data_IF_917742742638
#
_entry.id   IF_917742742638
#
_cell.length_a   1.000
_cell.length_b   1.000
_cell.length_c   1.000
_cell.angle_alpha   90.00
_cell.angle_beta   90.00
_cell.angle_gamma   90.00
#
_symmetry.space_group_name_H-M   'P 1'
#
loop_
_entity.id
_entity.type
_entity.pdbx_description
1 polymer ?
#
# COMPACT_ATOMS: atom_id res chain seq x y z
N UNK A 1 -1.96 -3.54 26.62
CA UNK A 1 -0.43 -4.32 27.00
C UNK A 1 -0.53 -6.04 26.63
N UNK A 2 -1.43 -6.56 27.59
CA UNK A 2 -2.17 -8.49 27.42
C UNK A 2 -2.94 -8.64 26.49
N UNK A 3 -3.61 -7.98 26.13
CA UNK A 3 -4.89 -8.31 25.01
C UNK A 3 -3.77 -8.63 23.76
N UNK A 4 -3.20 -7.66 23.28
CA UNK A 4 -2.37 -7.85 21.84
C UNK A 4 -1.83 -9.07 22.09
N UNK A 5 -1.09 -9.08 22.92
CA UNK A 5 0.53 -9.96 22.92
C UNK A 5 -0.78 -11.66 23.18
N UNK A 6 -1.85 -11.61 23.75
CA UNK A 6 -2.32 -12.85 23.17
C UNK A 6 -3.19 -12.93 21.90
N UNK A 7 -3.58 -11.70 20.93
CA UNK A 7 -3.95 -12.00 19.79
C UNK A 7 -2.97 -12.32 18.86
N UNK A 8 -1.47 -12.24 19.46
CA UNK A 8 -0.50 -12.29 18.26
C UNK A 8 -0.16 -13.65 19.23
N UNK A 9 -0.26 -14.10 20.09
CA UNK A 9 0.27 -15.40 20.66
C UNK A 9 -0.44 -17.01 19.91
N UNK A 10 -2.24 -16.09 20.01
CA UNK A 10 -3.43 -17.56 19.55
C UNK A 10 -2.82 -17.33 18.11
N UNK A 11 -2.54 -16.40 17.30
CA UNK A 11 -2.09 -16.34 15.62
C UNK A 11 -1.07 -16.82 15.43
N UNK A 12 -0.21 -17.21 16.48
CA UNK A 12 1.19 -18.10 16.30
C UNK A 12 0.94 -19.31 16.62
N UNK A 13 0.54 -19.75 17.71
CA UNK A 13 -0.07 -20.95 18.09
C UNK A 13 -0.85 -21.78 17.82
N UNK A 14 -2.12 -20.70 16.60
CA UNK A 14 -3.06 -21.45 15.33
C UNK A 14 -1.87 -22.21 14.56
N UNK A 15 -1.16 -21.72 13.99
CA UNK A 15 0.27 -22.20 13.00
C UNK A 15 0.72 -23.09 13.61
N UNK A 16 1.16 -23.43 14.87
CA UNK A 16 2.13 -24.59 15.10
C UNK A 16 1.10 -25.65 15.11
N UNK A 17 -0.32 -25.94 15.54
CA UNK A 17 -0.76 -26.67 15.89
C UNK A 17 -1.41 -27.68 14.80
N UNK A 18 -1.52 -27.33 13.64
CA UNK A 18 -1.17 -27.34 12.22
C UNK A 18 -0.46 -28.22 11.49
N UNK A 19 0.79 -28.18 12.33
CA UNK A 19 2.10 -28.53 11.23
C UNK A 19 2.30 -30.06 11.30
N UNK A 20 1.24 -31.04 11.71
CA UNK A 20 1.77 -32.43 11.07
C UNK A 20 1.66 -32.51 9.58
N UNK A 21 2.59 -33.02 9.00
CA UNK A 21 2.86 -33.30 7.73
C UNK A 21 1.90 -33.26 7.05
N UNK A 22 1.58 -31.91 6.86
CA UNK A 22 0.80 -31.93 5.30
C UNK A 22 1.71 -31.80 3.92
N UNK A 23 1.58 -32.90 3.28
CA UNK A 23 2.25 -32.57 1.84
C UNK A 23 2.05 -31.03 1.06
N UNK A 24 2.89 -30.60 0.87
CA UNK A 24 3.10 -29.09 0.56
C UNK A 24 3.33 -29.57 -1.12
N UNK A 25 1.95 -28.76 -2.24
CA UNK A 25 2.43 -29.14 -3.59
C UNK A 25 3.19 -27.67 -3.57
N UNK A 26 4.06 -27.95 -4.87
CA UNK A 26 4.23 -26.56 -5.27
C UNK A 26 3.89 -26.55 -7.07
N UNK A 27 3.44 -25.74 -7.16
CA UNK A 27 2.79 -24.85 -8.74
C UNK A 27 3.88 -24.17 -9.15
N UNK A 28 4.71 -24.12 -9.97
CA UNK A 28 5.25 -23.11 -10.85
C UNK A 28 3.86 -22.41 -11.84
N UNK A 29 3.77 -21.39 -12.08
CA UNK A 29 2.44 -20.52 -12.78
C UNK A 29 3.22 -20.32 -13.94
N UNK A 30 3.72 -21.31 -14.80
CA UNK A 30 4.04 -21.11 -16.00
C UNK A 30 3.38 -21.86 -17.33
N UNK A 31 1.85 -22.64 -16.47
CA UNK A 31 1.22 -23.21 -18.03
C UNK A 31 -0.49 -22.18 -17.41
N UNK A 32 -1.09 -21.65 -18.83
CA UNK A 32 -1.81 -21.00 -18.35
C UNK A 32 -3.38 -21.44 -18.09
N UNK A 33 -3.56 -23.00 -17.95
CA UNK A 33 -4.70 -23.28 -17.22
C UNK A 33 -5.44 -23.45 -15.99
N UNK A 34 -3.84 -23.75 -15.33
CA UNK A 34 -3.64 -23.80 -13.80
C UNK A 34 -3.69 -22.39 -13.50
N UNK A 35 -3.32 -21.66 -14.18
CA UNK A 35 -3.70 -19.93 -13.86
C UNK A 35 -4.60 -19.38 -13.27
N UNK A 36 -5.19 -19.89 -13.99
CA UNK A 36 -6.86 -18.40 -13.67
C UNK A 36 -7.42 -19.23 -12.77
N UNK A 37 -7.11 -20.67 -12.46
CA UNK A 37 -7.87 -20.30 -10.53
C UNK A 37 -7.60 -20.03 -9.69
N UNK A 38 -5.99 -20.32 -9.53
CA UNK A 38 -5.45 -19.74 -8.00
C UNK A 38 -5.10 -18.23 -8.87
N UNK A 39 -5.08 -17.54 -9.74
CA UNK A 39 -4.95 -16.62 -9.99
C UNK A 39 -6.47 -15.85 -9.78
N UNK A 40 -7.45 -16.28 -9.91
CA UNK A 40 -8.69 -15.78 -9.32
C UNK A 40 -8.55 -15.88 -7.84
N UNK A 41 -8.01 -16.86 -7.36
CA UNK A 41 -8.36 -17.01 -5.57
C UNK A 41 -6.87 -16.36 -4.88
N UNK A 42 -6.13 -15.65 -5.87
CA UNK A 42 -5.13 -14.87 -5.15
C UNK A 42 -5.97 -12.89 -5.52
N UNK A 43 -6.44 -13.06 -6.61
CA UNK A 43 -6.81 -11.80 -7.00
C UNK A 43 -7.76 -11.37 -6.04
N UNK A 44 -9.18 -11.90 -5.87
CA UNK A 44 -10.76 -11.41 -5.53
C UNK A 44 -9.95 -10.94 -3.86
N UNK A 45 -8.71 -10.82 -3.51
CA UNK A 45 -8.12 -10.26 -1.84
C UNK A 45 -8.04 -9.06 -1.81
N UNK A 46 -7.70 -8.66 -3.41
CA UNK A 46 -7.06 -7.08 -3.26
C UNK A 46 -7.59 -6.39 -4.97
N UNK A 47 -7.74 -5.33 -4.76
CA UNK A 47 -7.46 -4.06 -5.66
C UNK A 47 -6.20 -3.92 -5.29
N UNK A 48 -5.08 -4.56 -6.13
CA UNK A 48 -3.82 -4.49 -6.32
C UNK A 48 -3.21 -3.29 -6.34
N UNK A 49 -2.48 -2.26 -6.37
CA UNK A 49 -1.57 -1.13 -6.63
C UNK A 49 -1.31 -1.07 -8.13
N UNK A 50 -1.43 -0.40 -8.86
CA UNK A 50 -1.32 -0.18 -10.37
C UNK A 50 0.14 -1.03 -10.53
N UNK A 51 1.19 -1.17 -10.12
CA UNK A 51 2.41 -1.14 -10.06
C UNK A 51 2.53 -3.36 -9.85
N UNK A 52 1.46 -3.68 -9.25
CA UNK A 52 2.05 -4.99 -8.76
C UNK A 52 2.43 -5.73 -10.43
N UNK A 53 2.92 -6.78 -9.85
CA UNK A 53 2.55 -8.10 -10.45
C UNK A 53 2.02 -8.55 -10.64
N UNK A 54 1.02 -8.94 -11.41
CA UNK A 54 -0.46 -9.63 -11.53
C UNK A 54 -0.52 -11.28 -10.45
N UNK A 55 0.53 -11.10 -10.49
CA UNK A 55 0.25 -12.36 -9.77
C UNK A 55 1.48 -13.39 -9.12
N UNK A 56 1.47 -13.90 -7.88
CA UNK A 56 2.48 -14.56 -7.46
C UNK A 56 3.36 -15.69 -8.85
N UNK A 57 4.71 -15.76 -8.98
CA UNK A 57 4.72 -16.75 -9.76
C UNK A 57 4.72 -17.64 -9.24
N UNK A 58 5.32 -18.00 -7.73
CA UNK A 58 5.13 -19.47 -7.13
C UNK A 58 4.16 -19.56 -6.07
N UNK A 59 3.47 -20.39 -6.19
CA UNK A 59 2.37 -20.49 -5.34
C UNK A 59 2.64 -22.00 -4.86
N UNK A 60 2.12 -21.97 -3.19
CA UNK A 60 2.88 -23.12 -2.20
C UNK A 60 0.75 -23.45 -2.02
N UNK A 61 0.81 -24.65 -1.64
CA UNK A 61 -0.94 -24.99 -1.15
C UNK A 61 -1.24 -26.44 -0.36
N UNK A 62 -1.46 -26.39 0.34
CA UNK A 62 -1.80 -27.75 0.94
C UNK A 62 -2.98 -28.34 0.10
N UNK A 63 -3.06 -29.96 -0.12
CA UNK A 63 -4.21 -30.62 -0.65
C UNK A 63 -5.55 -30.21 -0.32
N UNK A 64 -6.07 -30.09 0.51
CA UNK A 64 -7.47 -29.16 0.83
C UNK A 64 -7.59 -27.74 0.41
N UNK A 65 -6.58 -26.71 0.02
CA UNK A 65 -6.50 -25.79 -0.34
C UNK A 65 -6.93 -24.70 1.01
N UNK A 66 -7.05 -24.75 1.97
CA UNK A 66 -7.03 -24.07 3.51
C UNK A 66 -5.80 -23.26 3.59
N UNK A 67 -4.95 -23.22 2.49
CA UNK A 67 -3.69 -22.16 2.96
C UNK A 67 -2.99 -22.00 2.02
N UNK A 68 -3.09 -21.04 0.82
CA UNK A 68 -1.86 -20.95 -0.49
C UNK A 68 -1.34 -19.69 0.31
N UNK A 69 0.21 -19.77 -0.32
CA UNK A 69 1.00 -18.86 0.02
C UNK A 69 1.53 -18.86 -1.20
N UNK A 70 1.92 -17.30 -1.88
CA UNK A 70 2.42 -17.14 -3.37
C UNK A 70 4.03 -16.03 -2.78
N UNK A 71 4.61 -16.34 -3.66
CA UNK A 71 6.09 -15.40 -3.97
C UNK A 71 6.14 -15.05 -4.91
N UNK A 72 6.08 -13.77 -5.09
CA UNK A 72 6.12 -13.01 -6.18
C UNK A 72 7.29 -11.70 -6.17
N UNK A 73 7.36 -11.10 -7.45
CA UNK A 73 8.43 -9.83 -7.89
C UNK A 73 8.61 -9.69 -8.94
N UNK A 74 9.67 -8.79 -9.04
CA UNK A 74 10.35 -8.31 -10.06
C UNK A 74 11.65 -8.08 -10.07
N UNK A 75 12.58 -7.42 -10.87
CA UNK A 75 13.80 -7.03 -11.08
C UNK A 75 13.46 -5.97 -12.35
N UNK A 76 14.38 -4.77 -11.46
CA UNK A 76 14.08 -3.91 -12.35
C UNK A 76 15.37 -3.15 -12.28
N UNK A 77 16.11 -2.40 -13.52
CA UNK A 77 17.06 -1.24 -13.83
C UNK A 77 16.46 -0.48 -14.68
N UNK A 78 16.95 0.33 -13.65
CA UNK A 78 16.14 2.23 -14.55
C UNK A 78 17.45 2.87 -14.37
N UNK A 79 17.49 3.50 -15.64
CA UNK A 79 18.77 4.32 -16.27
C UNK A 79 18.13 5.58 -16.19
N UNK A 80 18.98 6.98 -15.97
CA UNK A 80 18.18 8.00 -16.22
C UNK A 80 19.42 9.19 -16.27
N UNK A 81 19.12 9.72 -17.40
CA UNK A 81 20.16 11.02 -17.80
C UNK A 81 19.63 12.38 -17.22
N UNK A 82 20.15 13.10 -16.63
CA UNK A 82 19.42 14.48 -16.29
C UNK A 82 19.97 15.51 -16.76
N UNK A 83 19.34 16.77 -17.20
CA UNK A 83 20.02 17.55 -18.19
C UNK A 83 20.67 19.19 -17.24
N UNK A 84 19.90 18.72 -16.25
CA UNK A 84 19.87 19.72 -15.15
C UNK A 84 20.40 19.78 -13.57
N UNK A 85 20.40 18.28 -13.54
CA UNK A 85 20.78 17.43 -12.42
C UNK A 85 20.31 17.53 -11.34
N UNK A 86 19.14 16.09 -11.29
CA UNK A 86 18.30 15.80 -10.27
C UNK A 86 19.30 14.77 -8.69
N UNK A 87 19.08 15.04 -8.05
CA UNK A 87 20.10 14.29 -7.06
C UNK A 87 19.28 13.28 -6.74
N UNK A 88 18.39 12.52 -6.66
CA UNK A 88 17.72 11.08 -6.63
C UNK A 88 17.37 10.23 -7.63
N UNK A 89 18.16 9.46 -8.53
CA UNK A 89 17.74 8.30 -9.22
C UNK A 89 16.58 7.85 -8.81
N UNK A 90 16.48 7.57 -7.88
CA UNK A 90 15.29 6.27 -7.06
C UNK A 90 13.93 6.57 -7.35
N UNK A 91 13.78 8.24 -6.75
CA UNK A 91 12.73 9.07 -6.78
C UNK A 91 12.77 10.34 -7.38
N UNK A 92 12.31 10.61 -8.07
CA UNK A 92 11.93 11.91 -8.62
C UNK A 92 11.12 12.58 -7.83
N UNK A 93 11.31 14.09 -7.18
CA UNK A 93 10.70 14.86 -6.57
C UNK A 93 10.72 16.00 -7.18
N UNK A 94 9.36 16.85 -7.70
CA UNK A 94 9.56 18.09 -8.04
C UNK A 94 10.02 18.87 -6.91
N UNK A 95 9.97 19.08 -6.09
CA UNK A 95 10.37 20.02 -4.92
C UNK A 95 11.59 20.21 -5.14
N UNK A 96 12.65 19.51 -5.91
CA UNK A 96 13.85 18.58 -5.51
C UNK A 96 15.00 19.52 -6.92
N UNK A 97 13.62 19.96 -7.64
CA UNK A 97 14.47 20.60 -8.69
C UNK A 97 15.12 21.94 -8.30
N UNK A 98 16.19 22.14 -8.99
CA UNK A 98 16.87 22.81 -8.74
C UNK A 98 16.75 24.65 -9.50
N UNK A 99 16.53 25.22 -8.89
CA UNK A 99 15.88 26.88 -9.25
C UNK A 99 16.93 27.21 -10.21
N UNK A 100 16.83 27.94 -11.71
CA UNK A 100 17.48 28.17 -11.75
C UNK A 100 18.43 29.42 -11.72
N UNK A 101 19.39 28.74 -12.39
CA UNK A 101 21.39 29.73 -11.66
C UNK A 101 22.04 28.60 -10.48
N UNK A 102 21.09 27.76 -10.13
CA UNK A 102 21.91 26.82 -9.24
C UNK A 102 21.83 25.07 -9.93
N UNK A 103 21.43 25.10 -10.78
CA UNK A 103 21.60 23.99 -11.73
C UNK A 103 22.31 23.13 -11.43
N UNK A 104 23.05 21.75 -10.82
CA UNK A 104 24.16 20.94 -10.34
C UNK A 104 24.87 20.65 -11.90
N UNK A 105 24.13 21.17 -13.37
CA UNK A 105 24.86 20.42 -14.46
C UNK A 105 24.00 19.15 -14.98
N UNK A 106 24.44 18.60 -15.71
CA UNK A 106 23.68 17.24 -16.46
C UNK A 106 24.59 16.50 -15.36
N UNK A 107 23.62 14.88 -15.25
CA UNK A 107 24.04 13.48 -14.50
C UNK A 107 23.72 12.39 -15.39
N UNK A 108 24.33 11.58 -15.17
CA UNK A 108 23.64 10.19 -15.34
C UNK A 108 23.33 9.35 -13.91
N UNK A 109 22.50 8.40 -13.68
CA UNK A 109 22.70 7.70 -13.10
C UNK A 109 22.08 6.19 -12.88
N UNK A 110 21.95 5.35 -12.82
CA UNK A 110 21.20 3.42 -12.80
C UNK A 110 21.00 3.12 -11.65
N UNK A 111 19.95 2.79 -11.22
CA UNK A 111 19.37 2.05 -9.89
C UNK A 111 18.61 0.43 -9.99
N UNK A 112 18.75 -0.25 -9.21
CA UNK A 112 17.36 -1.37 -9.22
C UNK A 112 16.74 -1.39 -8.07
N UNK A 113 17.10 -0.09 -6.69
CA UNK A 113 16.40 0.05 -5.80
C UNK A 113 14.67 -0.11 -6.44
N UNK A 114 13.87 0.00 -7.22
CA UNK A 114 12.71 0.02 -8.20
C UNK A 114 12.16 -1.54 -7.76
N UNK A 115 13.54 -2.60 -7.98
CA UNK A 115 13.16 -4.10 -7.87
C UNK A 115 12.26 -4.59 -6.62
N UNK A 116 11.27 -5.16 -6.67
CA UNK A 116 10.09 -5.45 -5.65
C UNK A 116 10.33 -7.16 -5.48
N UNK A 117 9.69 -7.37 -4.24
CA UNK A 117 9.69 -8.91 -3.72
C UNK A 117 8.49 -8.59 -2.89
N UNK A 118 7.39 -9.70 -2.86
CA UNK A 118 6.03 -10.13 -2.41
C UNK A 118 5.95 -11.25 -1.64
N UNK A 119 5.26 -11.39 -0.80
CA UNK A 119 4.67 -12.39 -0.11
C UNK A 119 3.02 -12.65 0.16
N UNK A 120 2.34 -13.75 -0.05
CA UNK A 120 0.86 -13.30 -0.02
C UNK A 120 0.71 -14.82 0.67
N UNK A 121 -0.30 -14.72 1.78
CA UNK A 121 -0.82 -16.14 2.33
C UNK A 121 -2.42 -15.70 2.13
N UNK A 122 -3.41 -16.78 1.84
CA UNK A 122 -5.03 -16.76 1.73
C UNK A 122 -4.58 -18.07 2.71
N UNK A 123 -5.52 -17.76 3.77
CA UNK A 123 -6.07 -18.94 4.66
C UNK A 123 -7.66 -19.22 4.49
N UNK A 124 -8.16 -20.29 3.97
CA UNK A 124 -9.75 -20.38 3.98
C UNK A 124 -10.19 -21.19 5.35
N UNK A 125 -10.26 -20.71 6.22
CA UNK A 125 -11.05 -21.04 7.55
C UNK A 125 -12.26 -21.29 7.56
N UNK A 126 -12.93 -21.83 8.74
CA UNK A 126 -14.49 -21.63 9.27
C UNK A 126 -15.25 -20.90 9.22
N UNK A 127 -14.30 -19.80 9.44
CA UNK A 127 -14.66 -18.56 10.25
C UNK A 127 -14.71 -17.14 9.58
N UNK A 128 -14.08 -17.79 8.08
CA UNK A 128 -13.92 -16.57 7.06
C UNK A 128 -12.17 -16.84 6.03
N UNK A 129 -12.31 -16.08 5.17
CA UNK A 129 -11.09 -15.46 4.43
C UNK A 129 -10.38 -14.96 5.31
N UNK A 130 -8.76 -15.13 5.32
CA UNK A 130 -7.59 -14.43 6.57
C UNK A 130 -6.68 -14.57 4.66
N UNK A 131 -6.54 -12.94 4.63
CA UNK A 131 -5.35 -12.47 3.88
C UNK A 131 -3.94 -12.06 4.55
N UNK A 132 -2.63 -12.20 3.95
CA UNK A 132 -1.85 -11.98 4.77
C UNK A 132 -0.86 -11.18 3.61
N UNK A 133 -0.58 -10.25 3.59
CA UNK A 133 0.23 -9.97 2.25
C UNK A 133 1.57 -8.68 2.64
N UNK A 134 2.93 -8.96 2.42
CA UNK A 134 3.87 -8.43 2.72
C UNK A 134 4.55 -7.96 1.27
N UNK A 135 5.03 -6.60 1.31
CA UNK A 135 5.66 -5.87 0.18
C UNK A 135 7.20 -5.27 0.80
N UNK A 136 7.77 -5.23 0.02
CA UNK A 136 9.11 -4.67 0.25
C UNK A 136 10.02 -3.89 -1.68
N UNK A 137 10.14 -3.32 -1.47
CA UNK A 137 11.27 -2.35 -2.46
C UNK A 137 12.94 -2.42 -2.32
N UNK A 138 13.44 -2.19 -2.73
CA UNK A 138 15.23 -2.35 -2.46
C UNK A 138 15.69 -0.83 -2.65
N UNK A 139 14.85 0.46 -2.22
CA UNK A 139 14.93 1.62 -2.06
C UNK A 139 15.55 2.30 -0.54
N UNK A 140 15.65 1.31 0.19
CA UNK A 140 16.56 1.68 1.33
C UNK A 140 18.19 2.12 1.08
N UNK A 141 18.84 3.02 2.34
CA UNK A 141 20.26 3.15 2.15
C UNK A 141 20.61 2.09 1.44
N UNK A 142 21.98 2.25 0.60
CA UNK A 142 22.80 1.10 -0.06
C UNK A 142 21.97 -0.17 -0.57
N UNK A 143 20.55 0.23 -1.13
CA UNK A 143 19.97 -1.01 -1.78
C UNK A 143 19.12 -1.57 -0.86
N UNK A 144 19.30 -1.35 0.33
CA UNK A 144 18.85 -1.98 1.58
C UNK A 144 17.27 -2.16 1.29
N UNK A 145 16.54 -3.52 1.62
CA UNK A 145 15.21 -3.77 1.88
C UNK A 145 14.34 -2.88 2.27
N UNK A 146 13.12 -2.14 1.66
CA UNK A 146 12.47 -1.23 2.56
C UNK A 146 10.86 -1.51 2.42
N UNK A 147 9.90 -2.13 3.93
CA UNK A 147 8.94 -2.34 3.82
C UNK A 147 8.21 -1.17 3.24
N UNK A 148 7.43 -1.79 2.13
CA UNK A 148 6.10 -0.96 1.38
C UNK A 148 4.80 -1.21 1.90
N UNK A 149 4.58 -2.32 1.79
CA UNK A 149 3.10 -3.10 2.46
C UNK A 149 3.07 -3.99 3.64
N UNK A 150 2.68 -4.04 4.79
CA UNK A 150 2.51 -4.99 5.86
C UNK A 150 1.20 -5.28 6.36
N UNK A 151 0.31 -5.81 6.11
CA UNK A 151 -0.82 -5.99 6.45
C UNK A 151 -1.64 -7.61 6.35
N UNK A 152 -2.99 -7.48 7.25
CA UNK A 152 -3.42 -8.63 7.27
C UNK A 152 -4.84 -7.98 7.16
N UNK A 153 -5.86 -9.16 6.18
CA UNK A 153 -7.29 -8.38 6.07
C UNK A 153 -8.29 -9.88 6.49
N UNK A 154 -9.30 -9.46 6.99
CA UNK A 154 -10.33 -10.31 8.19
C UNK A 154 -11.29 -9.96 7.72
N UNK A 155 -12.75 -10.25 7.70
CA UNK A 155 -13.91 -10.35 7.67
C UNK A 155 -13.98 -8.54 7.17
N UNK A 156 -13.79 -7.82 6.22
CA UNK A 156 -13.59 -6.58 5.82
C UNK A 156 -12.59 -5.72 6.61
N UNK A 157 -11.95 -6.16 7.77
CA UNK A 157 -10.93 -5.43 8.38
C UNK A 157 -9.36 -5.61 7.44
N UNK A 158 -9.21 -4.65 7.63
CA UNK A 158 -7.71 -4.50 6.92
C UNK A 158 -6.85 -3.83 8.35
N UNK A 159 -5.85 -4.36 8.66
CA UNK A 159 -4.98 -4.23 9.94
C UNK A 159 -3.13 -4.20 9.45
N UNK A 160 -2.94 -2.82 9.43
CA UNK A 160 -1.27 -3.06 9.29
C UNK A 160 -0.75 -1.72 8.21
N UNK A 161 0.18 -1.77 7.75
CA UNK A 161 0.76 -0.56 6.73
C UNK A 161 -0.21 -1.08 5.67
N UNK A 162 -0.95 -0.53 4.92
CA UNK A 162 -1.64 -0.63 3.52
C UNK A 162 -1.66 1.01 2.65
N UNK A 163 -1.79 1.16 1.58
CA UNK A 163 -2.35 2.60 1.16
C UNK A 163 -3.61 3.66 1.62
N UNK A 164 -3.29 4.38 1.68
CA UNK A 164 -4.45 5.14 2.86
C UNK A 164 -5.90 5.05 2.15
N UNK A 165 -6.53 5.40 3.05
CA UNK A 165 -8.21 4.68 2.51
C UNK A 165 -8.14 6.47 1.95
N UNK A 166 -7.89 7.59 1.92
CA UNK A 166 -7.85 8.51 1.43
C UNK A 166 -7.25 8.76 -0.34
N UNK A 167 -6.31 7.96 -0.23
CA UNK A 167 -6.36 7.68 -1.77
C UNK A 167 -6.70 6.84 -2.77
N UNK A 168 -6.53 6.88 -4.07
CA UNK A 168 -7.19 5.74 -4.83
C UNK A 168 -6.45 5.43 -5.84
N UNK A 169 -5.75 4.59 -5.19
CA UNK A 169 -4.29 3.82 -6.18
C UNK A 169 -4.92 3.15 -7.58
N UNK A 170 -5.94 2.89 -7.88
CA UNK A 170 -7.01 2.25 -8.77
C UNK A 170 -7.09 3.15 -10.30
N UNK A 171 -7.16 4.71 -9.67
CA UNK A 171 -7.08 5.74 -10.56
C UNK A 171 -5.85 5.88 -10.87
N UNK A 172 -4.90 5.65 -10.60
CA UNK A 172 -3.04 6.58 -10.63
C UNK A 172 -2.75 5.61 -12.19
N UNK A 173 -2.33 6.82 -13.05
CA UNK A 173 -2.36 6.30 -14.31
C UNK A 173 -0.85 5.50 -14.22
N UNK A 174 -0.89 4.62 -14.88
CA UNK A 174 0.84 4.02 -14.94
C UNK A 174 1.83 4.98 -16.17
N UNK A 175 2.79 5.64 -15.51
CA UNK A 175 3.79 6.41 -15.52
C UNK A 175 5.31 5.44 -15.60
N UNK A 176 6.15 6.07 -16.39
CA UNK A 176 7.63 5.64 -16.34
C UNK A 176 8.07 5.93 -15.22
N UNK A 177 8.10 6.88 -14.52
CA UNK A 177 8.55 7.47 -13.09
C UNK A 177 7.42 7.34 -12.31
N UNK A 178 7.93 7.35 -10.94
CA UNK A 178 7.23 6.75 -9.58
C UNK A 178 6.83 8.43 -9.28
N UNK A 179 6.91 9.32 -9.43
CA UNK A 179 6.54 10.36 -9.06
C UNK A 179 4.91 10.72 -9.40
N UNK A 180 4.41 10.06 -10.15
CA UNK A 180 2.79 9.95 -11.09
C UNK A 180 2.03 11.81 -10.94
N UNK A 181 1.25 11.67 -10.92
CA UNK A 181 0.37 12.96 -10.91
C UNK A 181 0.78 13.63 -9.73
N UNK A 182 0.78 14.63 -9.99
CA UNK A 182 0.96 15.88 -8.22
C UNK A 182 -0.40 15.84 -7.48
N UNK A 183 -1.50 15.54 -8.38
CA UNK A 183 -3.17 15.30 -7.63
C UNK A 183 -3.02 13.88 -6.64
N UNK A 184 -2.02 12.72 -7.17
CA UNK A 184 -1.89 11.50 -6.50
C UNK A 184 -1.52 10.89 -5.38
N UNK A 185 -2.20 10.94 -4.15
CA UNK A 185 -2.19 10.52 -2.84
C UNK A 185 -1.96 9.31 -2.50
N UNK A 186 -0.61 9.00 -2.96
CA UNK A 186 0.47 7.84 -2.70
C UNK A 186 1.15 7.72 -1.20
N UNK A 187 0.19 7.49 0.27
CA UNK A 187 0.59 7.40 0.81
C UNK A 187 0.53 6.11 1.53
N UNK A 188 1.41 5.35 1.90
CA UNK A 188 1.40 4.15 2.82
C UNK A 188 1.53 4.48 4.36
N UNK A 189 0.57 3.77 5.39
CA UNK A 189 0.57 4.05 6.41
C UNK A 189 0.08 3.02 7.37
N UNK A 190 0.81 3.03 8.54
CA UNK A 190 -0.17 1.90 9.67
C UNK A 190 -1.59 2.66 9.78
N UNK A 191 -2.53 1.28 9.45
CA UNK A 191 -3.82 1.55 10.14
C UNK A 191 -4.86 0.81 9.98
N UNK A 192 -5.85 0.87 10.79
CA UNK A 192 -7.06 -0.13 10.96
C UNK A 192 -7.97 0.44 10.09
N UNK A 193 -8.56 -0.32 9.28
CA UNK A 193 -9.42 -0.13 8.48
C UNK A 193 -10.62 -1.10 8.26
N UNK A 194 -11.94 -0.53 7.81
CA UNK A 194 -13.11 -0.94 7.98
C UNK A 194 -13.81 -1.32 6.65
N UNK A 195 -13.74 -2.24 5.50
CA UNK A 195 -14.26 -1.82 4.09
C UNK A 195 -15.87 -2.78 4.45
N UNK A 196 -17.10 -1.94 3.94
CA UNK A 196 -17.83 -2.31 3.86
C UNK A 196 -18.52 -2.32 2.74
N UNK A 197 -18.99 -3.60 1.94
CA UNK A 197 -19.85 -3.82 0.62
C UNK A 197 -21.20 -3.43 1.05
N UNK A 198 -21.58 -2.53 0.12
CA UNK A 198 -23.21 -1.98 0.44
C UNK A 198 -24.04 -3.08 -0.18
N UNK A 199 -23.19 -3.38 -1.29
CA UNK A 199 -23.62 -4.75 -2.92
C UNK A 199 -22.20 -4.28 -3.70
N UNK A 200 -22.97 -5.33 -4.81
CA UNK A 200 -21.39 -5.66 -6.31
C UNK A 200 -21.09 -4.40 -6.54
N UNK A 201 -21.50 -3.22 -6.22
CA UNK A 201 -21.17 -2.04 -7.06
C UNK A 201 -20.61 -1.18 -5.78
N UNK A 202 -20.93 -0.67 -4.78
CA UNK A 202 -21.25 0.60 -3.90
C UNK A 202 -20.27 -0.11 -2.72
N UNK A 203 -18.99 0.11 -2.38
CA UNK A 203 -18.52 0.20 -1.17
C UNK A 203 -18.29 1.51 -0.12
N UNK A 204 -18.02 1.02 1.14
CA UNK A 204 -17.42 2.39 1.62
C UNK A 204 -16.32 2.09 2.88
N UNK A 205 -15.23 2.18 2.60
CA UNK A 205 -14.12 2.26 3.73
C UNK A 205 -14.18 3.38 4.67
N UNK A 206 -13.90 2.89 6.04
CA UNK A 206 -13.69 4.12 7.09
C UNK A 206 -12.48 3.19 7.80
N UNK A 207 -10.80 4.28 8.20
CA UNK A 207 -10.08 3.85 8.96
C UNK A 207 -9.60 5.19 9.88
N UNK A 208 -8.82 4.63 10.86
CA UNK A 208 -8.15 5.10 11.63
C UNK A 208 -6.41 4.70 11.22
N UNK A 209 -5.83 6.00 10.71
CA UNK A 209 -4.27 6.01 10.10
C UNK A 209 -3.46 6.79 11.03
N UNK A 210 -2.43 6.04 10.87
CA UNK A 210 -0.97 6.80 11.71
C UNK A 210 -0.48 8.01 10.47
N UNK A 211 -1.26 8.83 10.90
CA UNK A 211 -0.20 10.05 9.68
C UNK A 211 1.23 10.37 10.26
N UNK A 212 2.39 10.51 9.36
CA UNK A 212 3.08 11.25 9.69
C UNK A 212 3.23 12.48 9.24
N UNK A 213 2.88 13.71 10.17
CA UNK A 213 2.87 15.10 9.49
C UNK A 213 4.09 15.01 9.59
N UNK A 214 4.41 16.03 7.77
CA UNK A 214 5.45 17.15 7.52
C UNK A 214 5.33 18.44 7.46
N UNK A 215 5.50 19.14 8.16
CA UNK A 215 5.08 20.39 7.80
C UNK A 215 6.46 21.45 8.84
N UNK A 216 6.24 22.50 8.55
CA UNK A 216 7.41 23.55 8.91
C UNK A 216 7.31 24.28 9.94
N UNK A 217 7.44 24.29 10.92
CA UNK A 217 7.75 24.68 11.71
C UNK A 217 8.34 26.37 11.83
N UNK A 218 7.61 27.01 12.40
CA UNK A 218 8.14 28.53 12.97
C UNK A 218 9.07 28.56 13.78
N UNK A 219 9.62 29.93 14.15
CA UNK A 219 9.97 29.79 14.86
C UNK A 219 10.11 29.94 16.75
N UNK A 220 8.51 29.79 16.98
CA UNK A 220 7.57 29.59 17.85
C UNK A 220 6.76 28.33 17.80
N UNK A 221 7.00 27.25 17.21
CA UNK A 221 6.43 25.70 17.24
C UNK A 221 7.65 25.09 16.75
N UNK A 222 7.47 23.92 17.25
CA UNK A 222 8.32 22.72 17.63
C UNK A 222 7.37 21.33 17.11
N UNK A 223 7.75 20.12 16.49
CA UNK A 223 7.02 19.34 15.99
C UNK A 223 7.04 18.58 17.05
N UNK A 224 6.14 17.83 17.44
CA UNK A 224 5.34 16.87 18.09
C UNK A 224 5.07 15.38 17.66
N UNK A 225 5.17 14.67 18.44
CA UNK A 225 4.41 13.35 18.08
C UNK A 225 2.49 13.65 18.18
N UNK A 226 2.90 12.74 16.84
CA UNK A 226 0.95 13.05 16.92
C UNK A 226 0.08 12.15 17.53
N UNK A 227 -0.74 13.05 18.28
CA UNK A 227 -1.75 12.38 19.59
C UNK A 227 -3.26 11.64 18.91
N UNK A 228 -3.29 12.11 17.66
CA UNK A 228 -4.58 11.27 17.34
C UNK A 228 -4.74 11.03 15.90
N UNK A 229 -5.35 9.52 15.35
CA UNK A 229 -4.99 8.91 14.54
C UNK A 229 -5.63 10.21 13.55
N UNK A 230 -5.24 10.00 12.23
CA UNK A 230 -6.48 10.69 10.77
C UNK A 230 -7.71 9.74 10.70
N UNK A 231 -8.44 10.32 9.75
CA UNK A 231 -9.92 9.72 10.17
C UNK A 231 -10.20 9.40 8.54
N UNK A 232 -9.90 8.97 7.85
CA UNK A 232 -10.33 8.89 6.36
C UNK A 232 -11.31 8.30 5.72
N UNK A 233 -12.56 8.58 5.41
CA UNK A 233 -13.23 7.96 4.52
C UNK A 233 -13.32 7.68 3.10
N UNK A 234 -14.28 6.83 2.61
CA UNK A 234 -14.46 6.79 1.06
C UNK A 234 -15.43 6.26 0.88
N UNK A 235 -16.04 6.51 -0.43
CA UNK A 235 -17.58 5.58 -0.70
C UNK A 235 -16.73 5.72 -2.08
N UNK A 236 -16.58 4.56 -2.75
CA UNK A 236 -16.82 4.17 -4.50
C UNK A 236 -17.99 3.11 -5.36
N UNK A 237 -18.05 3.69 -6.44
CA UNK A 237 -19.24 3.39 -7.40
C UNK A 237 -18.01 2.10 -8.13
N UNK A 238 -18.61 1.55 -8.67
CA UNK A 238 -17.80 0.10 -9.46
C UNK A 238 -18.96 -0.17 -10.48
N UNK A 239 -18.74 0.01 -11.90
CA UNK A 239 -19.69 -0.04 -13.05
C UNK A 239 -19.07 -1.67 -13.21
N UNK A 240 -20.06 -2.15 -14.27
CA UNK A 240 -19.63 -3.36 -14.60
C UNK A 240 -18.66 -3.72 -15.74
N UNK A 241 -17.90 -2.42 -16.13
CA UNK A 241 -16.76 -2.52 -17.12
C UNK A 241 -15.39 -2.21 -16.30
N UNK A 242 -15.75 -2.29 -14.84
CA UNK A 242 -14.87 -2.16 -13.73
C UNK A 242 -14.08 -0.44 -14.02
N UNK A 243 -15.07 0.45 -14.94
CA UNK A 243 -14.99 1.87 -14.43
C UNK A 243 -15.18 2.01 -12.81
N UNK A 244 -14.99 2.77 -12.01
CA UNK A 244 -15.21 3.86 -10.91
C UNK A 244 -15.35 5.01 -10.72
N UNK A 245 -15.45 5.47 -10.26
CA UNK A 245 -15.43 6.42 -9.26
C UNK A 245 -15.64 6.52 -7.71
N UNK A 246 -14.73 7.54 -7.40
CA UNK A 246 -14.78 7.76 -5.89
C UNK A 246 -14.85 8.94 -5.48
N UNK A 247 -15.22 8.80 -4.06
CA UNK A 247 -15.25 10.40 -2.92
C UNK A 247 -14.79 10.02 -1.67
N UNK A 248 -13.67 10.67 -0.98
CA UNK A 248 -12.85 10.44 0.01
C UNK A 248 -13.31 11.79 0.93
N UNK A 249 -13.06 11.69 2.00
CA UNK A 249 -12.65 12.68 3.10
C UNK A 249 -11.86 12.45 4.09
N UNK A 250 -11.26 13.33 4.40
CA UNK A 250 -10.55 13.13 5.63
C UNK A 250 -10.75 14.37 6.55
N UNK A 251 -10.28 13.73 8.40
CA UNK A 251 -10.23 14.15 9.27
C UNK A 251 -8.53 14.19 9.80
N UNK A 252 -8.35 15.24 9.70
CA UNK A 252 -6.76 15.45 10.25
C UNK A 252 -6.47 15.94 11.01
N UNK A 253 -5.85 15.59 12.51
CA UNK A 253 -5.49 16.52 13.72
C UNK A 253 -3.63 16.61 13.76
N UNK A 254 -3.49 17.69 13.62
CA UNK A 254 -1.57 17.83 13.28
C UNK A 254 -1.43 18.81 14.79
N UNK A 255 -0.56 18.01 15.47
CA UNK A 255 -0.57 18.45 16.90
C UNK A 255 0.98 19.22 16.79
N UNK A 256 1.27 20.34 17.37
CA UNK A 256 2.88 21.18 17.76
C UNK A 256 3.26 21.46 18.98
N UNK A 257 3.41 21.91 19.33
CA UNK A 257 4.61 22.80 20.62
C UNK A 257 4.41 23.97 20.68
N UNK A 258 3.84 24.62 21.20
CA UNK A 258 3.80 25.86 21.25
C UNK A 258 4.93 26.60 21.93
N UNK A 259 6.53 26.90 21.73
CA UNK A 259 7.48 26.91 22.59
C UNK A 259 7.23 28.36 23.38
N UNK A 260 6.58 29.52 23.17
CA UNK A 260 6.43 30.57 23.82
C UNK A 260 5.44 30.19 25.28
N UNK A 261 4.63 29.36 24.97
CA UNK A 261 3.85 29.33 25.70
C UNK A 261 3.65 27.43 26.38
N UNK A 262 4.58 26.84 25.99
CA UNK A 262 4.98 25.81 27.05
C UNK A 262 3.79 24.84 26.81
N UNK A 263 3.83 25.04 26.00
CA UNK A 263 2.16 23.94 25.66
C UNK A 263 2.01 23.34 24.09
N UNK A 264 1.65 22.32 24.44
CA UNK A 264 0.99 21.43 23.05
C UNK A 264 -0.67 22.08 22.89
N UNK A 265 -0.58 22.36 21.47
CA UNK A 265 -1.58 22.62 20.48
C UNK A 265 -1.66 21.37 19.33
N UNK A 266 -3.39 21.10 18.99
CA UNK A 266 -3.43 20.27 18.07
C UNK A 266 -4.64 21.35 17.28
N UNK A 267 -4.59 21.05 16.07
CA UNK A 267 -4.82 22.04 14.73
C UNK A 267 -5.67 20.73 13.92
N UNK A 268 -6.78 20.53 14.05
CA UNK A 268 -7.94 19.75 12.85
C UNK A 268 -7.79 20.70 11.53
N UNK A 269 -7.68 19.69 10.46
CA UNK A 269 -7.38 20.29 9.28
C UNK A 269 -9.11 18.53 8.54
N UNK A 270 -9.35 19.19 7.11
CA UNK A 270 -10.15 18.06 6.54
C UNK A 270 -9.73 18.67 5.21
N UNK A 271 -10.17 17.60 4.10
CA UNK A 271 -9.84 17.66 2.86
C UNK A 271 -11.09 16.40 2.73
N UNK A 272 -11.11 16.75 0.89
CA UNK A 272 -12.11 16.06 0.14
C UNK A 272 -11.66 16.22 -0.97
N UNK A 273 -11.43 15.09 -1.64
CA UNK A 273 -11.08 14.06 -2.85
C UNK A 273 -12.08 13.88 -3.66
N UNK A 274 -11.98 13.97 -5.09
CA UNK A 274 -12.79 13.01 -6.01
C UNK A 274 -11.75 12.16 -6.82
N UNK A 275 -12.12 10.86 -7.46
CA UNK A 275 -11.42 10.18 -8.30
C UNK A 275 -11.83 9.11 -9.22
N UNK A 276 -11.61 8.60 -10.40
CA UNK A 276 -12.04 7.81 -11.22
C UNK A 276 -11.02 7.27 -12.03
N UNK A 277 -11.72 6.04 -12.20
CA UNK A 277 -10.93 5.57 -13.99
C UNK A 277 -12.23 4.87 -14.58
N UNK A 278 -12.03 5.19 -16.23
CA UNK A 278 -12.58 5.32 -17.09
C UNK A 278 -12.04 3.80 -17.82
N UNK A 279 -12.91 2.75 -18.04
CA UNK A 279 -12.27 1.86 -18.93
C UNK A 279 -13.36 2.38 -20.53
N UNK A 280 -12.58 2.68 -20.77
CA UNK A 280 -13.53 3.02 -22.53
C UNK A 280 -13.55 2.04 -23.69
N UNK A 281 -12.67 1.09 -23.15
CA UNK A 281 -12.20 0.37 -24.70
C UNK A 281 -12.30 -1.04 -23.48
N UNK A 282 -13.36 -2.33 -24.04
CA UNK A 282 -13.03 -3.56 -23.37
C UNK A 282 -11.85 -4.07 -23.76
N UNK A 283 -10.72 -3.88 -22.44
CA UNK A 283 -9.73 -4.77 -22.77
C UNK A 283 -9.76 -6.23 -22.90
N UNK A 284 -9.94 -6.83 -24.35
CA UNK A 284 -9.95 -8.32 -24.38
C UNK A 284 -8.86 -8.50 -24.06
#
# INVERSE_FOLDING_TARGET
KKVLIVLFSVFVAGFYAQAQAQKVNVVSVSKERDIHNFYTMMKEAFPLAYNDPAAPRFIFFDDNKNFIFGVGGYVQLSGVYDFNGVEDYNFFTTSTIAMKGHQPGASYGMTVGQSRLFFKLVGNTDVGRLVSYIEMEFQGPQNTPKLQQAFVQFKGFTLGQAWSTFGDMTAVPTTIDEEGPSSGIEIRQPMLRYTYHINDRWQSSLALEYAKASYTTGKNAESIRQKVPDIPLNIRYTMKNGSHVQVGAILRNIGYKNVVKDKDKIRTGWGVMGSGKLNITSST
#
